data_IF_564933794246
#
_entry.id   IF_564933794246
#
_cell.length_a   1.000
_cell.length_b   1.000
_cell.length_c   1.000
_cell.angle_alpha   90.00
_cell.angle_beta   90.00
_cell.angle_gamma   90.00
#
_symmetry.space_group_name_H-M   'P 1'
#
loop_
_entity.id
_entity.type
_entity.pdbx_description
1 polymer ?
#
# COMPACT_ATOMS: atom_id res chain seq x y z
N UNK A 1 4.07 -9.94 -3.28
CA UNK A 1 4.94 -9.77 -4.48
C UNK A 1 4.74 -8.49 -5.26
N UNK A 2 4.87 -7.33 -4.80
CA UNK A 2 4.81 -6.04 -5.20
C UNK A 2 4.99 -6.41 -6.72
N UNK A 3 3.61 -5.49 -7.68
CA UNK A 3 3.81 -5.76 -9.09
C UNK A 3 3.38 -3.86 -9.03
N UNK A 4 3.05 -3.05 -8.75
CA UNK A 4 2.93 -1.53 -8.32
C UNK A 4 3.14 -0.95 -7.13
N UNK A 5 3.31 0.05 -6.81
CA UNK A 5 3.55 0.90 -6.10
C UNK A 5 3.54 2.30 -6.56
N UNK A 6 2.49 3.09 -6.03
CA UNK A 6 2.38 4.56 -6.67
C UNK A 6 3.30 5.87 -5.61
N UNK A 7 3.79 6.61 -6.31
CA UNK A 7 4.31 8.12 -5.53
C UNK A 7 3.53 8.82 -5.14
N UNK A 8 3.59 9.47 -3.75
CA UNK A 8 2.88 10.31 -3.61
C UNK A 8 3.90 11.65 -2.93
N UNK A 9 2.97 13.18 -2.87
CA UNK A 9 3.74 14.29 -2.62
C UNK A 9 4.40 14.08 -1.38
N UNK A 10 4.00 13.32 -0.20
CA UNK A 10 4.56 13.41 0.93
C UNK A 10 5.87 12.56 0.75
N UNK A 11 5.85 10.87 -0.22
CA UNK A 11 7.02 10.50 -0.21
C UNK A 11 8.25 11.57 -0.53
N UNK A 12 7.75 12.43 -1.52
CA UNK A 12 9.06 13.52 -2.13
C UNK A 12 9.55 13.99 -0.99
N UNK A 13 8.44 14.49 0.09
CA UNK A 13 9.05 15.34 1.13
C UNK A 13 9.51 14.83 2.09
N UNK A 14 9.36 13.17 2.39
CA UNK A 14 10.22 12.63 3.56
C UNK A 14 11.48 12.57 2.74
N UNK A 15 11.90 12.33 1.41
CA UNK A 15 12.75 11.97 0.62
C UNK A 15 13.78 13.35 0.93
N UNK A 16 13.49 14.63 0.69
CA UNK A 16 13.56 15.85 1.58
C UNK A 16 13.68 16.49 2.35
N UNK A 17 13.82 15.36 3.64
CA UNK A 17 13.92 15.58 5.14
C UNK A 17 12.65 17.18 5.27
N UNK A 18 11.71 17.09 4.35
CA UNK A 18 10.54 18.42 4.64
C UNK A 18 9.54 17.79 5.14
N UNK A 19 9.14 16.69 5.27
CA UNK A 19 8.06 16.28 6.39
C UNK A 19 8.13 16.79 7.63
N UNK A 20 6.52 17.14 8.46
CA UNK A 20 6.90 17.37 9.01
C UNK A 20 6.89 16.64 10.20
N UNK A 21 6.52 15.26 10.11
CA UNK A 21 6.54 14.25 11.32
C UNK A 21 7.69 13.78 11.30
N UNK A 22 8.78 13.34 12.21
CA UNK A 22 10.11 12.76 11.79
C UNK A 22 9.78 11.02 11.14
N UNK A 23 11.23 10.79 10.54
CA UNK A 23 11.24 9.15 10.52
C UNK A 23 11.26 8.81 12.03
N UNK A 24 10.52 7.86 12.22
CA UNK A 24 10.82 7.43 13.28
C UNK A 24 12.04 6.39 13.28
N UNK A 25 13.18 5.83 12.03
CA UNK A 25 14.15 4.69 12.27
C UNK A 25 14.44 4.81 10.81
N UNK A 26 15.97 5.21 10.69
CA UNK A 26 16.13 4.97 9.01
C UNK A 26 17.09 3.39 9.18
N UNK A 27 18.04 3.00 8.30
CA UNK A 27 17.46 3.23 6.91
C UNK A 27 15.97 2.72 6.76
N UNK A 28 14.52 3.50 5.73
CA UNK A 28 13.40 2.95 6.21
C UNK A 28 12.94 2.83 4.11
N UNK A 29 11.97 1.90 3.93
CA UNK A 29 11.58 1.82 3.13
C UNK A 29 10.14 2.60 3.05
N UNK A 30 10.30 3.08 1.89
CA UNK A 30 8.75 3.90 1.41
C UNK A 30 7.54 3.28 0.91
N UNK A 31 6.71 4.19 0.52
CA UNK A 31 5.64 3.39 -0.26
C UNK A 31 4.69 2.92 0.99
N UNK A 32 3.60 3.84 0.97
CA UNK A 32 2.63 3.44 1.75
C UNK A 32 1.28 2.72 1.14
N UNK A 33 1.52 1.68 -0.30
CA UNK A 33 0.60 1.56 -0.73
C UNK A 33 1.03 0.91 -2.19
N UNK A 34 0.35 -0.45 -2.02
CA UNK A 34 1.12 -1.58 -3.17
C UNK A 34 0.16 -2.05 -3.99
N UNK A 35 -0.21 -2.86 -5.07
CA UNK A 35 -0.90 -4.02 -5.41
C UNK A 35 0.42 -5.16 -6.26
N UNK A 36 -0.16 -6.34 -6.21
CA UNK A 36 0.29 -7.02 -6.83
C UNK A 36 -0.24 -8.49 -6.31
N UNK A 37 0.70 -9.83 -5.94
CA UNK A 37 0.49 -11.33 -5.17
C UNK A 37 0.36 -11.68 -3.61
N UNK A 38 -0.22 -11.94 -3.26
CA UNK A 38 -0.22 -12.73 -2.46
C UNK A 38 0.38 -14.36 -2.05
N UNK A 39 2.00 -13.96 -1.70
CA UNK A 39 3.31 -15.02 -1.76
C UNK A 39 3.12 -16.06 -0.60
N UNK A 40 3.14 -15.33 0.28
CA UNK A 40 2.62 -15.98 1.58
C UNK A 40 1.51 -15.53 2.86
N UNK A 41 1.16 -16.44 3.71
CA UNK A 41 0.01 -15.74 4.18
C UNK A 41 0.73 -16.18 6.21
N UNK A 42 0.38 -15.95 7.19
CA UNK A 42 0.38 -15.96 8.37
C UNK A 42 -1.12 -17.06 8.44
N UNK A 43 -0.76 -17.57 9.63
CA UNK A 43 -1.71 -19.13 10.06
C UNK A 43 -2.74 -18.93 10.35
N UNK A 44 -3.14 -17.43 10.85
CA UNK A 44 -4.72 -16.91 11.13
C UNK A 44 -5.12 -15.84 9.98
N UNK A 45 -4.52 -15.58 8.74
CA UNK A 45 -5.18 -14.85 7.86
C UNK A 45 -6.15 -16.03 6.83
N UNK A 46 -7.31 -15.23 6.54
CA UNK A 46 -8.44 -16.31 6.35
C UNK A 46 -9.05 -15.32 5.35
N UNK A 47 -8.49 -14.05 5.01
CA UNK A 47 -9.53 -13.27 3.92
C UNK A 47 -8.61 -12.80 2.99
N UNK A 48 -7.70 -13.90 2.30
CA UNK A 48 -6.36 -13.77 1.42
C UNK A 48 -6.09 -15.11 1.27
N UNK A 49 -5.57 -15.56 0.16
CA UNK A 49 -4.48 -16.67 -0.19
C UNK A 49 -3.72 -16.55 -0.91
N UNK A 50 -2.55 -17.31 -0.97
CA UNK A 50 -1.43 -17.23 -1.93
C UNK A 50 -1.69 -17.75 -3.25
N UNK A 51 -1.40 -16.83 -3.88
CA UNK A 51 -1.97 -16.48 -5.58
C UNK A 51 -2.24 -15.35 -5.77
N UNK A 52 -3.44 -14.90 -4.78
CA UNK A 52 -4.37 -13.83 -5.06
C UNK A 52 -3.99 -12.62 -5.25
N UNK A 53 -4.51 -11.68 -6.42
CA UNK A 53 -4.49 -10.35 -6.61
C UNK A 53 -5.03 -9.65 -5.49
N UNK A 54 -3.97 -8.71 -5.35
CA UNK A 54 -4.42 -7.67 -3.80
C UNK A 54 -3.57 -6.69 -4.21
N UNK A 55 -4.75 -5.61 -3.50
CA UNK A 55 -3.71 -4.29 -3.36
C UNK A 55 -3.68 -3.82 -1.60
N UNK A 56 -3.12 -2.94 -1.48
CA UNK A 56 -3.05 -2.99 0.29
C UNK A 56 -2.49 -1.56 0.72
N UNK A 57 -2.75 -1.06 1.80
CA UNK A 57 -2.09 0.27 2.62
C UNK A 57 -0.89 -0.29 3.63
N UNK A 58 0.34 -0.16 3.12
CA UNK A 58 1.26 -0.24 4.28
C UNK A 58 1.50 1.10 5.15
N UNK A 59 2.34 0.23 6.35
CA UNK A 59 2.94 1.35 7.28
C UNK A 59 4.04 2.47 6.54
N UNK A 60 3.65 2.98 7.15
CA UNK A 60 4.39 4.82 7.06
C UNK A 60 5.92 4.22 6.54
N UNK A 61 6.78 3.39 7.35
CA UNK A 61 8.54 3.48 7.48
C UNK A 61 8.45 2.03 6.90
N UNK A 62 7.46 1.36 6.91
CA UNK A 62 7.91 -0.70 6.24
C UNK A 62 6.82 -0.77 5.07
N UNK A 63 7.55 -0.06 4.12
CA UNK A 63 6.89 0.30 2.84
C UNK A 63 6.74 -0.41 1.53
N UNK A 64 6.09 -0.20 0.47
CA UNK A 64 6.26 -1.03 -0.66
C UNK A 64 7.09 -0.97 -1.92
N UNK A 65 8.04 0.31 -2.19
CA UNK A 65 9.36 0.57 -2.47
C UNK A 65 10.07 -0.69 -2.58
N UNK A 66 9.92 -1.67 -2.64
CA UNK A 66 10.26 -3.51 -2.40
C UNK A 66 10.17 -4.46 -3.17
N UNK A 67 10.78 -5.21 -3.94
CA UNK A 67 10.25 -6.75 -4.43
C UNK A 67 8.98 -7.14 -3.51
N UNK A 68 9.21 -7.14 -2.17
CA UNK A 68 8.19 -7.73 -1.21
C UNK A 68 7.92 -6.87 0.06
N UNK A 69 6.72 -6.89 0.19
CA UNK A 69 5.82 -5.59 1.68
C UNK A 69 5.14 -6.46 2.16
N UNK A 70 5.45 -6.19 3.45
CA UNK A 70 3.95 -6.89 4.92
C UNK A 70 2.89 -6.03 5.13
N UNK A 71 1.63 -6.76 4.43
CA UNK A 71 0.79 -6.40 4.42
C UNK A 71 -0.44 -7.14 5.84
N UNK A 72 -0.84 -5.67 6.69
CA UNK A 72 -1.71 -6.16 7.37
C UNK A 72 -3.01 -6.59 6.75
N UNK A 73 -3.26 -7.96 7.15
CA UNK A 73 -4.60 -8.25 6.54
C UNK A 73 -5.92 -7.81 6.61
N UNK A 74 -6.31 -6.88 7.35
CA UNK A 74 -6.97 -5.62 7.64
C UNK A 74 -7.07 -5.04 6.27
N UNK A 75 -5.64 -3.99 5.85
CA UNK A 75 -5.46 -3.42 4.87
C UNK A 75 -4.89 -3.54 3.92
N UNK A 76 -5.59 -4.89 3.49
CA UNK A 76 -5.35 -5.80 1.80
C UNK A 76 -7.11 -6.26 1.56
N UNK A 77 -6.82 -6.15 0.47
CA UNK A 77 -8.44 -6.33 -0.41
C UNK A 77 -7.74 -6.78 -1.60
N UNK A 78 -8.72 -7.61 -1.79
CA UNK A 78 -8.86 -8.39 -3.25
C UNK A 78 -8.70 -7.52 -4.61
N UNK A 79 -7.79 -7.36 -5.65
CA UNK A 79 -8.16 -6.22 -6.83
C UNK A 79 -8.68 -7.08 -7.75
N UNK A 80 -9.72 -6.78 -8.50
CA UNK A 80 -10.68 -6.79 -9.19
C UNK A 80 -10.26 -7.41 -10.66
N UNK A 81 -10.89 -8.36 -11.06
CA UNK A 81 -10.02 -8.93 -12.37
C UNK A 81 -9.61 -7.84 -13.50
N UNK A 82 -10.34 -6.60 -14.22
CA UNK A 82 -10.12 -5.94 -14.80
C UNK A 82 -9.43 -4.87 -14.38
N UNK A 83 -9.28 -4.61 -13.20
CA UNK A 83 -7.95 -3.51 -12.80
C UNK A 83 -6.58 -4.21 -12.94
N UNK A 84 -5.66 -3.39 -13.99
CA UNK A 84 -4.05 -3.43 -13.37
C UNK A 84 -4.05 -3.12 -12.79
N UNK A 85 -2.25 -3.73 -12.19
CA UNK A 85 -1.88 -3.48 -11.00
C UNK A 85 -1.50 -2.34 -10.72
N UNK A 86 -0.95 -1.61 -11.55
CA UNK A 86 -0.77 -0.11 -11.99
C UNK A 86 -2.42 0.83 -11.02
N UNK A 87 -3.56 0.36 -11.94
CA UNK A 87 -4.46 0.76 -10.89
C UNK A 87 -4.62 0.63 -9.72
N UNK A 88 -4.51 -0.57 -9.46
CA UNK A 88 -4.55 -1.04 -7.84
C UNK A 88 -4.50 -0.75 -6.83
N UNK A 89 -2.78 0.20 -7.34
CA UNK A 89 -1.72 0.69 -6.14
C UNK A 89 -2.24 1.75 -6.35
N UNK A 90 -3.60 2.69 -6.56
CA UNK A 90 -3.73 3.88 -6.63
C UNK A 90 -5.37 3.83 -6.04
N UNK A 91 -6.08 2.87 -5.53
CA UNK A 91 -6.88 2.48 -5.37
C UNK A 91 -7.39 2.43 -3.55
N UNK A 92 -6.23 2.55 -2.55
CA UNK A 92 -6.63 2.61 -1.06
C UNK A 92 -6.62 4.15 -0.76
N UNK A 93 -5.55 5.09 -1.07
CA UNK A 93 -5.40 6.41 -0.89
C UNK A 93 -6.23 7.46 -1.42
N UNK A 94 -6.09 7.33 -2.80
CA UNK A 94 -6.80 8.03 -3.73
C UNK A 94 -8.17 8.01 -3.91
N UNK A 95 -8.60 6.25 -3.84
CA UNK A 95 -10.54 6.54 -3.70
C UNK A 95 -11.47 6.91 -2.59
N UNK A 96 -10.12 6.49 -1.40
CA UNK A 96 -10.47 6.57 0.32
C UNK A 96 -10.69 7.72 0.09
N UNK A 97 -9.45 8.68 0.62
CA UNK A 97 -9.29 10.37 0.24
C UNK A 97 -10.70 10.73 -0.54
N UNK A 98 -11.09 10.84 -1.94
CA UNK A 98 -12.33 11.11 -3.02
C UNK A 98 -13.22 10.86 -2.24
N UNK A 99 -13.59 9.75 -1.73
CA UNK A 99 -14.79 8.88 -1.11
C UNK A 99 -15.18 9.92 0.17
N UNK A 100 -14.28 10.09 1.05
CA UNK A 100 -14.22 10.74 2.42
C UNK A 100 -14.81 12.05 1.97
N UNK A 101 -14.02 13.26 0.93
CA UNK A 101 -14.45 14.07 0.65
C UNK A 101 -15.54 14.88 0.05
N UNK A 102 -16.33 13.57 -0.52
CA UNK A 102 -17.31 13.54 -1.34
C UNK A 102 -18.55 13.06 -0.55
N UNK A 103 -18.14 12.15 0.02
CA UNK A 103 -19.62 11.27 0.52
C UNK A 103 -19.45 11.64 2.24
N UNK A 104 -18.37 11.54 2.43
CA UNK A 104 -18.40 11.09 4.36
C UNK A 104 -18.43 12.16 5.16
N UNK A 105 -18.23 13.60 4.37
CA UNK A 105 -18.37 14.49 4.99
C UNK A 105 -17.28 14.83 6.93
#
# INVERSE_FOLDING_TARGET
>A
MVKAAPIYPWDVKIRKNQYARPVEKLPAILGQEVSGYVIMKGQNVRNVNVGDRVFAKLPRWEGGYAQLALANYNDTYHLPKHFSFEQGAITYHLYFGAWRGLIYK
#
